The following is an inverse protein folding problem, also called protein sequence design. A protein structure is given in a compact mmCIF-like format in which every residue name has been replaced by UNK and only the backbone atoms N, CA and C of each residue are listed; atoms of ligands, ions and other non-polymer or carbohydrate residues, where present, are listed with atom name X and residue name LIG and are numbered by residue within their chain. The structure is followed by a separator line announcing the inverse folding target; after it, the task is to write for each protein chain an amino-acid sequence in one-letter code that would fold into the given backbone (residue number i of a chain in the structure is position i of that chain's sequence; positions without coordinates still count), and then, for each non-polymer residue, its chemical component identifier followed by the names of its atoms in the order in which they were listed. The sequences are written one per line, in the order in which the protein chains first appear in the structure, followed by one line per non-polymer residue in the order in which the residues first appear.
data_IF_916685482926
#
_entry.id   IF_916685482926
#
_cell.length_a   1.000
_cell.length_b   1.000
_cell.length_c   1.000
_cell.angle_alpha   90.00
_cell.angle_beta   90.00
_cell.angle_gamma   90.00
#
_symmetry.space_group_name_H-M   'P 1'
#
loop_
_entity.id
_entity.type
_entity.pdbx_description
1 polymer ?
#
# COMPACT_ATOMS: atom_id res chain seq x y z
N UNK A 1 -33.43 -9.57 -12.66
CA UNK A 1 -33.08 -9.29 -11.31
C UNK A 1 -32.23 -7.86 -11.77
N UNK A 2 -33.53 -7.23 -10.73
CA UNK A 2 -33.11 -5.42 -10.89
C UNK A 2 -31.15 -5.48 -10.48
N UNK A 3 -30.31 -4.94 -11.61
CA UNK A 3 -29.33 -4.38 -11.78
C UNK A 3 -28.54 -4.16 -10.08
N UNK A 4 -28.41 -4.48 -9.28
CA UNK A 4 -27.31 -3.96 -8.03
C UNK A 4 -26.72 -2.76 -8.41
N UNK A 5 -27.16 -1.82 -8.49
CA UNK A 5 -26.09 -0.29 -8.41
C UNK A 5 -24.86 -0.54 -7.56
N UNK A 6 -23.92 0.25 -7.84
CA UNK A 6 -22.55 -0.14 -7.38
C UNK A 6 -22.40 0.71 -5.91
N UNK A 7 -22.30 -0.21 -5.06
CA UNK A 7 -22.17 0.32 -4.01
C UNK A 7 -21.17 1.56 -3.30
N UNK A 8 -21.71 2.45 -2.71
CA UNK A 8 -20.95 3.84 -2.78
C UNK A 8 -20.64 3.82 -1.08
N UNK A 9 -19.60 4.47 -0.81
CA UNK A 9 -19.12 4.75 0.77
C UNK A 9 -20.27 5.71 1.28
N UNK A 10 -20.61 5.27 2.59
CA UNK A 10 -21.28 6.27 3.19
C UNK A 10 -21.28 7.77 4.07
N UNK A 11 -19.49 7.76 3.50
CA UNK A 11 -19.30 8.98 4.31
C UNK A 11 -17.99 9.17 3.58
N UNK A 12 -17.36 10.47 3.00
CA UNK A 12 -16.31 10.45 2.32
C UNK A 12 -15.00 10.40 3.44
N UNK A 13 -15.00 10.56 4.74
CA UNK A 13 -14.43 10.26 5.65
C UNK A 13 -13.89 8.90 5.64
N UNK A 14 -14.59 8.01 5.33
CA UNK A 14 -14.49 6.41 5.20
C UNK A 14 -13.86 6.40 4.07
N UNK A 15 -13.83 6.76 3.10
CA UNK A 15 -13.34 6.27 1.94
C UNK A 15 -11.80 7.08 1.95
N UNK A 16 -11.29 8.34 2.44
CA UNK A 16 -9.83 8.74 2.93
C UNK A 16 -9.43 7.42 3.96
N UNK A 17 -10.02 7.31 4.57
CA UNK A 17 -9.44 6.28 5.50
C UNK A 17 -9.04 4.85 5.19
N UNK A 18 -9.86 4.77 4.11
CA UNK A 18 -10.01 3.37 3.70
C UNK A 18 -8.32 3.55 2.23
N UNK A 19 -8.42 4.50 1.88
CA UNK A 19 -7.51 5.10 0.79
C UNK A 19 -5.89 5.30 1.25
N UNK A 20 -5.59 6.01 2.71
CA UNK A 20 -4.57 5.96 3.75
C UNK A 20 -4.19 5.05 3.88
N UNK A 21 -5.01 4.09 4.17
CA UNK A 21 -4.64 2.19 5.06
C UNK A 21 -4.14 2.25 3.85
N UNK A 22 -4.77 2.29 2.45
CA UNK A 22 -4.16 1.19 1.33
C UNK A 22 -2.79 1.79 0.71
N UNK A 23 -2.51 3.04 0.95
CA UNK A 23 -1.07 3.74 0.81
C UNK A 23 -0.16 3.39 1.83
N UNK A 24 -0.06 3.30 3.57
CA UNK A 24 0.47 3.31 4.29
C UNK A 24 0.90 1.97 4.66
N UNK A 25 2.38 0.89 3.85
CA UNK A 25 2.19 -0.70 4.27
C UNK A 25 3.82 -0.95 4.78
N UNK A 26 3.95 -1.98 5.03
CA UNK A 26 5.27 -2.30 5.84
C UNK A 26 6.31 -1.29 5.17
N UNK A 27 6.69 -1.35 3.88
CA UNK A 27 7.65 -0.78 3.08
C UNK A 27 7.81 0.75 3.99
N UNK A 28 7.02 1.55 4.41
CA UNK A 28 7.45 2.74 5.07
C UNK A 28 7.73 2.43 6.29
N UNK A 29 8.02 1.44 7.08
CA UNK A 29 8.81 1.48 8.40
C UNK A 29 9.85 1.06 8.37
N UNK A 30 10.38 0.09 7.48
CA UNK A 30 11.19 -0.49 7.66
C UNK A 30 12.43 0.06 6.43
N UNK A 31 11.80 -0.01 4.98
CA UNK A 31 12.61 -0.02 3.48
C UNK A 31 12.86 1.70 3.48
N UNK A 32 12.10 2.41 3.59
CA UNK A 32 11.93 3.97 3.51
C UNK A 32 13.42 4.36 4.37
N UNK A 33 13.16 4.55 5.72
CA UNK A 33 14.34 4.58 6.73
C UNK A 33 15.63 4.38 5.97
N UNK A 34 15.70 2.99 5.90
CA UNK A 34 16.83 2.43 5.43
C UNK A 34 17.61 2.54 4.14
N UNK A 35 16.85 3.36 3.65
CA UNK A 35 17.35 4.21 1.95
C UNK A 35 17.30 5.17 2.41
N UNK A 36 16.70 5.86 2.76
CA UNK A 36 17.07 7.28 3.58
C UNK A 36 18.16 7.18 3.93
N UNK A 37 18.78 6.80 5.09
CA UNK A 37 20.32 6.35 5.18
C UNK A 37 21.30 6.34 4.80
N UNK A 38 20.62 5.08 3.55
CA UNK A 38 21.54 4.85 2.49
C UNK A 38 22.27 5.79 1.67
N UNK A 39 20.90 6.33 1.31
CA UNK A 39 21.44 7.23 0.20
C UNK A 39 21.45 9.05 0.76
N UNK A 40 22.61 9.20 1.92
CA UNK A 40 22.82 10.74 2.60
C UNK A 40 21.63 11.38 3.29
N UNK A 41 20.83 9.87 3.71
CA UNK A 41 20.01 10.80 4.51
C UNK A 41 19.36 11.90 4.29
N UNK A 42 18.55 13.20 4.86
CA UNK A 42 18.14 14.58 4.94
C UNK A 42 18.45 14.68 3.68
N UNK A 43 19.55 14.39 2.54
CA UNK A 43 19.51 14.79 1.09
C UNK A 43 18.76 14.43 0.13
N UNK A 44 18.68 12.65 0.54
CA UNK A 44 17.55 12.12 -0.12
C UNK A 44 16.10 12.78 0.19
N UNK A 45 15.76 12.71 1.16
CA UNK A 45 14.43 13.66 1.34
C UNK A 45 14.01 14.76 0.40
N UNK A 46 14.95 15.58 -0.14
CA UNK A 46 14.68 16.47 -1.13
C UNK A 46 14.41 15.76 -2.58
N UNK A 47 15.29 14.96 -2.71
CA UNK A 47 14.99 13.70 -4.49
C UNK A 47 13.78 13.56 -4.17
N UNK A 48 13.13 12.78 -3.25
CA UNK A 48 12.33 12.30 -2.60
C UNK A 48 10.72 13.13 -2.97
N UNK A 49 10.89 13.95 -2.12
CA UNK A 49 9.90 15.11 -2.29
C UNK A 49 9.43 15.45 -3.71
N UNK A 50 10.70 15.70 -4.83
CA UNK A 50 10.61 16.10 -5.85
C UNK A 50 10.20 15.13 -6.91
N UNK A 51 10.47 13.75 -6.32
CA UNK A 51 10.05 12.51 -7.18
C UNK A 51 8.14 12.48 -6.88
N UNK A 52 7.75 12.57 -5.56
CA UNK A 52 6.12 12.79 -5.27
C UNK A 52 5.63 13.82 -6.26
N UNK A 53 6.14 15.09 -6.24
CA UNK A 53 5.66 15.99 -6.97
C UNK A 53 5.34 15.57 -8.36
N UNK A 54 6.66 15.16 -8.89
CA UNK A 54 6.85 15.04 -10.18
C UNK A 54 5.82 13.51 -10.85
N UNK A 55 6.29 12.64 -10.14
CA UNK A 55 5.28 11.30 -10.77
C UNK A 55 3.66 11.15 -9.91
N UNK A 56 4.63 11.10 -8.16
CA UNK A 56 3.70 10.15 -7.90
C UNK A 56 2.15 10.88 -7.76
N UNK A 57 2.31 12.40 -7.24
CA UNK A 57 0.58 12.82 -7.25
C UNK A 57 0.43 12.96 -8.50
N UNK A 58 0.80 13.39 -10.08
CA UNK A 58 -0.05 12.87 -11.17
C UNK A 58 -0.44 12.00 -11.76
N UNK A 59 0.52 10.74 -11.04
CA UNK A 59 0.35 9.40 -11.31
C UNK A 59 -1.06 9.62 -10.45
N UNK A 60 -1.21 9.36 -9.25
CA UNK A 60 -2.44 9.01 -8.45
C UNK A 60 -3.96 9.87 -8.84
N UNK A 61 -3.55 11.04 -8.84
CA UNK A 61 -4.96 11.65 -9.85
C UNK A 61 -5.42 11.14 -10.55
N UNK A 62 -4.26 10.42 -11.40
CA UNK A 62 -4.80 10.23 -12.91
C UNK A 62 -5.54 8.82 -12.77
N UNK A 63 -5.16 7.74 -11.86
CA UNK A 63 -5.45 6.62 -11.83
C UNK A 63 -6.93 6.82 -10.27
N UNK A 64 -7.54 7.82 -9.65
CA UNK A 64 -8.02 8.00 -9.16
C UNK A 64 -9.66 8.60 -9.90
N UNK A 65 -9.26 10.05 -10.96
CA UNK A 65 -10.07 10.36 -12.17
C UNK A 65 -10.67 9.31 -12.82
N UNK A 66 -9.73 8.51 -13.68
CA UNK A 66 -10.19 7.31 -14.20
C UNK A 66 -11.47 6.46 -13.37
N UNK A 67 -10.66 6.12 -12.28
CA UNK A 67 -11.83 5.18 -11.13
C UNK A 67 -12.81 5.92 -11.16
N UNK A 68 -13.04 7.33 -10.70
CA UNK A 68 -14.25 7.55 -11.07
C UNK A 68 -14.84 8.33 -11.89
N UNK A 69 -14.29 8.51 -13.22
CA UNK A 69 -14.80 8.52 -14.85
C UNK A 69 -15.51 6.97 -14.89
N UNK A 70 -14.91 6.20 -15.15
CA UNK A 70 -15.55 4.83 -15.77
C UNK A 70 -16.00 4.30 -14.30
N UNK A 71 -16.04 4.05 -13.19
CA UNK A 71 -16.59 3.40 -12.48
C UNK A 71 -16.58 1.97 -12.65
N UNK A 72 -15.16 1.10 -12.96
CA UNK A 72 -15.20 -0.01 -12.83
C UNK A 72 -14.06 -0.16 -12.44
N UNK A 73 -13.13 -1.71 -11.90
CA UNK A 73 -12.70 -2.07 -11.53
C UNK A 73 -11.34 -2.17 -12.90
N UNK A 74 -9.91 -2.15 -12.32
CA UNK A 74 -8.64 -2.09 -13.12
C UNK A 74 -8.81 -2.45 -14.75
N UNK A 75 -9.41 -3.91 -14.55
CA UNK A 75 -9.49 -4.53 -16.01
C UNK A 75 -10.46 -3.45 -17.07
N UNK A 76 -11.92 -3.56 -16.16
CA UNK A 76 -12.79 -2.83 -16.70
C UNK A 76 -12.65 -1.09 -16.89
N UNK A 77 -11.78 -0.46 -16.31
CA UNK A 77 -11.23 0.94 -16.80
C UNK A 77 -10.72 0.93 -18.32
N UNK A 78 -10.07 -0.13 -18.12
CA UNK A 78 -9.03 0.26 -19.41
C UNK A 78 -9.70 -0.59 -20.85
N UNK A 79 -10.41 -1.80 -20.51
CA UNK A 79 -11.70 -2.17 -21.47
C UNK A 79 -12.74 -0.97 -21.93
N UNK A 80 -12.80 0.09 -21.37
CA UNK A 80 -13.84 1.41 -21.65
C UNK A 80 -13.06 1.86 -22.71
N UNK A 81 -11.59 2.21 -21.87
CA UNK A 81 -10.76 3.02 -23.44
C UNK A 81 -10.81 2.58 -24.38
N UNK A 82 -10.21 0.83 -24.63
CA UNK A 82 -10.09 0.37 -25.73
C UNK A 82 -10.23 -1.00 -25.67
N UNK A 83 -11.26 -1.73 -26.13
CA UNK A 83 -11.31 -3.11 -26.13
C UNK A 83 -9.93 -3.88 -26.14
N UNK A 84 -8.74 -3.61 -26.87
CA UNK A 84 -7.40 -3.56 -26.90
C UNK A 84 -6.91 -3.72 -26.08
N UNK A 85 -6.77 -2.41 -24.85
CA UNK A 85 -5.89 -2.41 -23.78
C UNK A 85 -6.73 -3.52 -22.53
N UNK A 86 -7.72 -4.42 -22.71
CA UNK A 86 -7.70 -4.92 -21.08
C UNK A 86 -6.86 -5.69 -20.62
N UNK A 87 -5.91 -6.21 -21.46
CA UNK A 87 -4.90 -7.37 -21.10
C UNK A 87 -3.68 -6.25 -20.10
N UNK A 88 -3.93 -4.69 -20.10
CA UNK A 88 -3.19 -3.99 -19.44
C UNK A 88 -3.58 -3.76 -18.22
N UNK A 89 -4.88 -3.54 -17.99
CA UNK A 89 -5.33 -3.52 -16.39
C UNK A 89 -5.76 -5.01 -15.48
N UNK A 90 -5.41 -6.14 -16.19
CA UNK A 90 -5.04 -7.59 -15.58
C UNK A 90 -3.88 -7.19 -14.84
N UNK A 91 -2.86 -6.47 -15.00
CA UNK A 91 -1.15 -6.42 -14.90
C UNK A 91 -1.42 -6.19 -13.20
N UNK A 92 -1.59 -4.68 -12.89
CA UNK A 92 -1.72 -4.58 -11.52
C UNK A 92 -3.01 -5.26 -10.72
N UNK A 93 -3.73 -5.61 -11.32
CA UNK A 93 -4.74 -7.22 -10.32
C UNK A 93 -3.82 -8.84 -10.33
N UNK A 94 -2.78 -8.91 -10.87
CA UNK A 94 -1.98 -9.79 -10.63
C UNK A 94 -0.98 -9.72 -9.98
N UNK A 95 -0.36 -8.55 -10.35
CA UNK A 95 0.53 -7.70 -9.64
C UNK A 95 0.10 -8.02 -7.70
N UNK A 96 -1.14 -7.13 -7.56
CA UNK A 96 -1.47 -7.29 -6.16
C UNK A 96 -1.83 -8.53 -5.40
N UNK A 97 -2.17 -9.56 -6.20
CA UNK A 97 -2.08 -11.02 -5.90
C UNK A 97 -0.95 -11.45 -5.31
N UNK A 98 -0.03 -11.52 -6.41
CA UNK A 98 1.54 -11.53 -6.03
C UNK A 98 1.87 -11.28 -4.92
N UNK A 99 1.94 -10.08 -4.66
CA UNK A 99 1.76 -9.23 -3.26
C UNK A 99 1.59 -9.70 -1.77
N UNK A 100 0.13 -9.96 -2.13
CA UNK A 100 -0.86 -10.06 -1.46
C UNK A 100 -0.27 -11.79 -0.83
N UNK A 101 0.17 -12.62 -1.58
CA UNK A 101 0.69 -14.07 -1.21
C UNK A 101 1.90 -13.95 -0.07
N UNK A 102 3.17 -13.22 -0.06
CA UNK A 102 3.71 -13.02 0.25
C UNK A 102 3.16 -12.29 1.61
N UNK A 103 2.70 -10.94 1.77
CA UNK A 103 2.62 -10.38 2.61
C UNK A 103 1.54 -10.95 3.79
N UNK A 104 0.56 -11.99 3.24
CA UNK A 104 -0.06 -12.84 4.32
C UNK A 104 1.11 -13.93 5.32
N UNK A 105 2.10 -14.15 4.87
CA UNK A 105 3.29 -14.80 5.59
C UNK A 105 4.22 -13.30 6.72
N UNK A 106 4.01 -12.36 6.11
CA UNK A 106 4.47 -11.38 7.16
C UNK A 106 3.61 -10.97 7.86
N UNK A 107 2.71 -10.81 7.97
CA UNK A 107 1.59 -10.45 8.61
C UNK A 107 1.13 -11.33 9.96
N UNK A 108 1.50 -13.18 9.28
CA UNK A 108 1.64 -14.73 10.33
C UNK A 108 2.44 -14.09 11.35
N UNK A 109 3.85 -13.76 11.21
CA UNK A 109 5.22 -13.62 11.68
C UNK A 109 4.87 -12.52 12.47
N UNK A 110 4.31 -11.21 12.22
CA UNK A 110 3.61 -10.06 12.71
C UNK A 110 2.77 -10.53 14.11
N UNK A 111 1.70 -11.07 14.22
CA UNK A 111 0.82 -11.82 14.64
C UNK A 111 1.72 -12.83 15.92
N UNK A 112 2.62 -13.74 15.29
CA UNK A 112 3.08 -14.62 16.60
C UNK A 112 4.11 -13.53 17.24
N UNK A 113 4.85 -12.59 16.77
CA UNK A 113 5.89 -11.36 17.64
C UNK A 113 4.61 -11.12 18.39
N UNK A 114 3.37 -10.52 18.43
CA UNK A 114 2.52 -9.91 19.27
C UNK A 114 2.19 -10.42 20.36
N UNK A 115 2.01 -12.37 19.90
CA UNK A 115 1.56 -12.57 21.06
C UNK A 115 2.93 -12.78 22.35
N UNK A 116 3.98 -13.46 20.93
CA UNK A 116 4.46 -13.92 21.74
C UNK A 116 5.74 -12.72 23.03
N UNK A 117 5.04 -11.70 22.38
CA UNK A 117 5.67 -10.42 23.16
C UNK A 117 5.15 -10.53 24.60
N UNK A 118 3.91 -11.22 24.73
CA UNK A 118 3.07 -10.98 26.46
C UNK A 118 4.22 -11.47 27.12
N UNK A 119 4.81 -13.27 26.53
CA UNK A 119 5.64 -13.94 27.79
C UNK A 119 7.28 -13.53 27.31
N UNK A 120 7.36 -12.33 26.42
CA UNK A 120 8.42 -12.22 26.04
C UNK A 120 9.98 -13.40 25.70
N UNK A 121 9.04 -14.09 24.72
CA UNK A 121 9.50 -15.78 24.41
C UNK A 121 11.02 -15.48 23.94
N UNK A 122 10.87 -14.29 23.01
CA UNK A 122 12.59 -14.33 22.45
C UNK A 122 13.78 -13.49 23.61
N UNK A 123 13.45 -13.98 24.93
CA UNK A 123 14.23 -13.57 25.79
C UNK A 123 14.72 -11.96 26.30
N UNK A 124 15.18 -11.68 27.58
CA UNK A 124 15.61 -10.12 27.55
C UNK A 124 16.81 -10.19 27.11
N UNK A 125 17.47 -9.26 25.49
CA UNK A 125 18.29 -9.32 25.04
C UNK A 125 19.55 -8.47 26.16
N UNK A 126 20.61 -8.12 25.63
CA UNK A 126 21.68 -7.28 26.30
C UNK A 126 21.27 -6.34 26.59
N UNK A 127 20.64 -5.61 26.14
CA UNK A 127 20.19 -4.05 26.03
C UNK A 127 19.17 -3.94 27.14
N UNK A 128 18.42 -4.83 27.75
CA UNK A 128 17.46 -4.83 28.72
C UNK A 128 17.94 -5.77 30.25
N UNK A 129 19.11 -6.20 29.68
CA UNK A 129 20.07 -7.26 30.72
C UNK A 129 20.91 -5.83 31.53
N UNK A 130 21.47 -4.72 30.74
CA UNK A 130 21.99 -3.83 31.49
C UNK A 130 21.27 -2.87 32.36
N UNK A 131 20.00 -2.67 32.88
CA UNK A 131 19.10 -2.06 33.14
C UNK A 131 18.33 -2.52 34.65
N UNK A 132 18.71 -4.31 35.12
CA UNK A 132 18.61 -4.31 36.03
C UNK A 132 19.58 -4.56 36.93
#
# INVERSE_FOLDING_TARGET
MPEAGREKFLKRRHMIFAAIGSAVGLGNVWRFPYMCYEYGGAAFLVAYVVGIFAIGIPWLLTEFAMGHYFQKGAPGVFKSIGKKWEWLGWFPSISAFLIDTYYVVIMAWTLIYFFSSMTLAWGIGEAGAQQA
#
